data_IF_756992281622
#
_entry.id   IF_756992281622
#
_cell.length_a   1.000
_cell.length_b   1.000
_cell.length_c   1.000
_cell.angle_alpha   90.00
_cell.angle_beta   90.00
_cell.angle_gamma   90.00
#
_symmetry.space_group_name_H-M   'P 1'
#
loop_
_entity.id
_entity.type
_entity.pdbx_description
1 polymer ?
#
# COMPACT_ATOMS: atom_id res chain seq x y z
N UNK A 1 -10.97 34.70 -8.98
CA UNK A 1 -11.98 34.34 -9.81
C UNK A 1 -11.26 33.70 -10.37
N UNK A 2 -11.27 31.82 -9.80
CA UNK A 2 -10.12 30.79 -10.49
C UNK A 2 -11.39 30.48 -11.50
N UNK A 3 -10.96 30.03 -12.83
CA UNK A 3 -11.89 29.45 -13.71
C UNK A 3 -11.35 27.48 -13.28
N UNK A 4 -11.88 27.09 -13.56
CA UNK A 4 -11.50 25.39 -13.54
C UNK A 4 -11.41 25.23 -14.89
N UNK A 5 -9.95 24.58 -14.81
CA UNK A 5 -9.88 24.07 -16.12
C UNK A 5 -10.83 22.55 -16.73
N UNK A 6 -11.65 23.44 -18.13
CA UNK A 6 -12.52 22.21 -17.78
C UNK A 6 -12.00 21.28 -18.77
N UNK A 7 -11.42 19.96 -17.79
CA UNK A 7 -11.43 18.42 -18.69
C UNK A 7 -12.34 18.07 -19.17
N UNK A 8 -12.35 17.63 -20.41
CA UNK A 8 -13.52 17.01 -20.83
C UNK A 8 -14.22 16.02 -20.38
N UNK A 9 -15.20 16.08 -19.93
CA UNK A 9 -15.52 14.38 -19.07
C UNK A 9 -15.54 13.01 -20.11
N UNK A 10 -15.67 13.30 -21.20
CA UNK A 10 -15.47 12.39 -22.45
C UNK A 10 -13.52 11.67 -22.34
N UNK A 11 -12.84 12.34 -22.30
CA UNK A 11 -11.02 11.63 -22.22
C UNK A 11 -11.13 11.15 -20.87
N UNK A 12 -11.56 11.39 -20.12
CA UNK A 12 -11.55 10.57 -18.48
C UNK A 12 -12.81 9.08 -18.38
N UNK A 13 -13.35 9.34 -19.19
CA UNK A 13 -13.91 8.11 -19.20
C UNK A 13 -13.14 7.11 -20.32
N UNK A 14 -12.82 7.78 -21.14
CA UNK A 14 -12.20 6.75 -22.17
C UNK A 14 -10.62 6.38 -21.49
N UNK A 15 -9.86 7.53 -20.48
CA UNK A 15 -8.80 7.28 -20.43
C UNK A 15 -8.87 5.85 -19.09
N UNK A 16 -10.21 6.22 -18.63
CA UNK A 16 -10.04 4.79 -17.14
C UNK A 16 -10.76 3.66 -18.11
N UNK A 17 -11.72 3.62 -19.03
CA UNK A 17 -11.81 2.76 -20.15
C UNK A 17 -10.62 1.62 -20.68
N UNK A 18 -9.65 2.89 -21.88
CA UNK A 18 -8.31 2.49 -22.19
C UNK A 18 -7.38 1.59 -21.16
N UNK A 19 -7.14 2.18 -19.73
CA UNK A 19 -6.36 1.81 -18.29
C UNK A 19 -7.48 0.36 -18.56
N UNK A 20 -8.53 0.58 -17.75
CA UNK A 20 -9.06 -1.34 -17.97
C UNK A 20 -9.20 -2.02 -18.80
N UNK A 21 -8.80 -1.73 -20.08
CA UNK A 21 -8.83 -2.87 -21.11
C UNK A 21 -7.57 -3.05 -21.26
N UNK A 22 -6.50 -2.10 -21.26
CA UNK A 22 -5.12 -2.60 -21.56
C UNK A 22 -4.55 -3.72 -20.36
N UNK A 23 -5.33 -3.52 -19.09
CA UNK A 23 -5.06 -4.38 -18.25
C UNK A 23 -5.66 -5.09 -18.79
N UNK A 24 -6.77 -5.68 -18.61
CA UNK A 24 -7.75 -6.74 -19.35
C UNK A 24 -6.72 -8.10 -20.36
N UNK A 25 -6.08 -6.78 -21.20
CA UNK A 25 -5.20 -7.05 -22.30
C UNK A 25 -4.10 -7.80 -21.78
N UNK A 26 -3.24 -6.77 -21.18
CA UNK A 26 -1.86 -7.40 -20.54
C UNK A 26 -1.92 -8.09 -19.50
N UNK A 27 -3.15 -8.82 -18.49
CA UNK A 27 -3.65 -9.75 -18.01
C UNK A 27 -3.66 -11.44 -18.97
N UNK A 28 -4.79 -11.17 -19.62
CA UNK A 28 -4.72 -12.14 -20.59
C UNK A 28 -3.77 -12.62 -21.76
N UNK A 29 -2.75 -11.84 -21.78
CA UNK A 29 -1.38 -11.84 -22.45
C UNK A 29 -0.03 -12.63 -21.11
N UNK A 30 -0.37 -12.23 -20.39
CA UNK A 30 0.39 -12.86 -19.34
C UNK A 30 -0.12 -14.28 -18.89
N UNK A 31 -1.29 -14.48 -18.91
CA UNK A 31 -1.91 -16.36 -18.66
C UNK A 31 -1.57 -16.90 -19.71
N UNK A 32 -1.75 -15.83 -20.66
CA UNK A 32 -1.48 -17.18 -22.40
C UNK A 32 0.30 -16.85 -22.60
N UNK A 33 0.87 -16.41 -22.15
CA UNK A 33 2.21 -16.66 -22.03
C UNK A 33 3.55 -17.37 -21.76
N UNK A 34 3.00 -17.91 -20.12
CA UNK A 34 3.38 -18.31 -19.46
C UNK A 34 3.34 -20.47 -19.30
N UNK A 35 4.02 -20.81 -20.76
CA UNK A 35 4.48 -22.08 -20.28
C UNK A 35 5.58 -22.18 -19.33
N UNK A 36 4.93 -22.86 -17.93
CA UNK A 36 5.81 -22.78 -16.24
C UNK A 36 6.36 -23.95 -17.02
N UNK A 37 7.90 -23.93 -17.79
CA UNK A 37 9.09 -25.09 -17.49
C UNK A 37 9.20 -24.57 -15.75
N UNK A 38 8.69 -25.39 -14.93
CA UNK A 38 9.44 -25.83 -13.40
C UNK A 38 10.90 -25.56 -14.30
N UNK A 39 11.89 -24.48 -13.40
CA UNK A 39 13.26 -25.05 -13.86
C UNK A 39 13.41 -26.35 -12.60
N UNK A 40 14.45 -27.38 -13.60
CA UNK A 40 14.34 -28.37 -13.45
C UNK A 40 15.14 -28.01 -11.47
N UNK A 41 14.69 -28.59 -10.54
CA UNK A 41 14.70 -28.64 -9.26
C UNK A 41 16.45 -29.34 -9.35
N UNK A 42 17.26 -28.65 -8.77
CA UNK A 42 18.45 -29.14 -8.01
C UNK A 42 17.52 -29.57 -6.53
N UNK A 43 18.18 -30.83 -6.06
CA UNK A 43 16.99 -31.41 -5.63
C UNK A 43 17.13 -31.04 -4.55
N UNK A 44 18.00 -30.18 -3.63
CA UNK A 44 18.27 -29.51 -3.12
C UNK A 44 17.96 -27.71 -2.70
N UNK A 45 17.42 -27.34 -3.50
CA UNK A 45 16.30 -26.15 -3.74
C UNK A 45 15.32 -26.27 -3.62
N UNK A 46 14.38 -25.25 -2.97
CA UNK A 46 12.90 -25.39 -3.07
C UNK A 46 12.86 -24.08 -3.47
N UNK A 47 12.37 -23.28 -4.76
CA UNK A 47 11.98 -22.34 -5.13
C UNK A 47 10.14 -22.08 -5.46
N UNK A 48 9.89 -20.79 -5.30
CA UNK A 48 8.31 -20.91 -5.68
C UNK A 48 8.37 -20.03 -6.60
N UNK A 49 7.43 -20.69 -7.53
CA UNK A 49 7.00 -20.35 -9.23
C UNK A 49 5.78 -19.09 -9.16
N UNK A 50 4.96 -18.98 -9.97
CA UNK A 50 3.84 -18.13 -9.94
C UNK A 50 2.57 -18.71 -9.44
N UNK A 51 2.69 -19.90 -9.52
CA UNK A 51 1.68 -20.11 -8.84
C UNK A 51 1.61 -20.08 -7.10
N UNK A 52 2.16 -19.64 -6.53
CA UNK A 52 2.36 -18.60 -5.45
C UNK A 52 2.17 -17.34 -5.18
N UNK A 53 2.06 -17.20 -6.26
CA UNK A 53 1.53 -15.51 -6.86
C UNK A 53 0.35 -15.06 -6.14
N UNK A 54 -0.67 -15.56 -5.47
CA UNK A 54 -1.48 -15.25 -4.79
C UNK A 54 -1.53 -15.21 -3.26
N UNK A 55 -0.25 -15.60 -2.75
CA UNK A 55 0.45 -14.83 -1.75
C UNK A 55 0.91 -13.58 -1.06
N UNK A 56 0.17 -12.71 -0.94
CA UNK A 56 0.46 -11.22 -1.02
C UNK A 56 0.87 -10.66 -0.05
N UNK A 57 2.20 -9.89 0.00
CA UNK A 57 2.09 -9.28 1.35
C UNK A 57 1.88 -7.85 0.79
N UNK A 58 2.56 -6.51 1.62
CA UNK A 58 1.90 -5.50 1.21
C UNK A 58 2.10 -4.73 0.10
N UNK A 59 3.13 -5.03 -0.54
CA UNK A 59 3.34 -4.56 -2.47
C UNK A 59 3.11 -5.55 -2.97
N UNK A 60 3.06 -6.82 -2.71
CA UNK A 60 3.07 -8.09 -3.64
C UNK A 60 3.56 -9.33 -3.40
N UNK A 61 3.44 -10.44 -4.19
CA UNK A 61 3.71 -12.01 -4.19
C UNK A 61 5.30 -11.63 -3.32
N UNK A 62 5.66 -12.46 -2.33
CA UNK A 62 6.77 -12.50 -1.84
C UNK A 62 7.32 -13.65 -2.55
N UNK A 63 8.78 -13.82 -3.47
CA UNK A 63 9.03 -15.34 -3.43
C UNK A 63 10.07 -15.86 -2.41
N UNK A 64 10.34 -16.88 -2.49
CA UNK A 64 11.05 -17.64 -1.66
C UNK A 64 12.04 -18.28 -2.29
N UNK A 65 13.23 -19.28 -1.94
CA UNK A 65 13.97 -19.77 -2.02
C UNK A 65 14.73 -20.54 -0.88
N UNK A 66 14.33 -22.15 -0.12
CA UNK A 66 14.31 -22.67 0.36
C UNK A 66 15.77 -23.64 0.05
N UNK A 67 16.60 -23.46 0.93
CA UNK A 67 18.25 -24.12 0.35
C UNK A 67 17.92 -25.22 1.50
N UNK A 68 17.87 -26.74 1.09
CA UNK A 68 18.03 -27.66 1.67
C UNK A 68 19.49 -28.55 1.92
N UNK A 69 19.82 -28.75 3.37
CA UNK A 69 21.06 -29.89 3.41
C UNK A 69 21.11 -31.07 2.66
N UNK A 70 21.77 -31.33 1.94
CA UNK A 70 22.01 -32.54 0.90
C UNK A 70 21.71 -34.04 1.71
N UNK A 71 22.82 -33.84 3.47
CA UNK A 71 22.78 -34.92 3.36
C UNK A 71 22.15 -35.20 4.69
N UNK A 72 21.15 -34.33 5.24
CA UNK A 72 19.88 -34.59 6.50
C UNK A 72 19.00 -33.43 6.06
N UNK A 73 19.03 -33.59 4.49
CA UNK A 73 17.46 -33.12 4.22
C UNK A 73 16.74 -31.75 5.35
N UNK A 74 17.15 -31.33 5.89
CA UNK A 74 17.29 -30.27 6.69
C UNK A 74 17.19 -28.57 5.89
N UNK A 75 16.74 -27.39 6.48
CA UNK A 75 16.66 -26.10 5.99
C UNK A 75 17.68 -25.98 6.53
N UNK A 76 18.89 -25.29 5.24
CA UNK A 76 19.74 -24.90 5.78
C UNK A 76 19.87 -23.31 5.48
N UNK A 77 19.29 -22.44 4.69
CA UNK A 77 19.04 -21.63 4.36
C UNK A 77 17.45 -20.89 4.04
N UNK A 78 16.92 -19.61 3.51
CA UNK A 78 15.97 -19.20 3.41
C UNK A 78 16.26 -17.99 2.77
N UNK A 79 16.25 -17.89 1.85
CA UNK A 79 16.82 -16.55 1.11
C UNK A 79 15.37 -15.73 0.08
N UNK A 80 15.52 -14.69 -0.04
CA UNK A 80 13.75 -14.19 -0.96
C UNK A 80 14.51 -13.32 -2.26
N UNK A 81 14.19 -13.99 -3.41
CA UNK A 81 14.48 -13.03 -4.57
C UNK A 81 13.82 -11.70 -4.51
N UNK A 82 14.43 -10.79 -5.54
CA UNK A 82 13.90 -9.71 -5.46
C UNK A 82 12.54 -9.54 -5.54
N UNK A 83 11.73 -9.01 -4.75
CA UNK A 83 9.91 -8.84 -4.37
C UNK A 83 9.73 -7.26 -4.81
N UNK A 84 8.39 -7.05 -4.81
CA UNK A 84 8.13 -6.08 -4.93
C UNK A 84 7.86 -5.02 -3.34
N UNK A 85 7.78 -5.89 -2.28
CA UNK A 85 7.90 -5.13 -0.76
C UNK A 85 7.94 -3.51 -0.69
N UNK A 86 7.78 -2.97 -0.05
CA UNK A 86 8.95 -1.43 0.45
C UNK A 86 10.16 -2.15 1.22
N UNK A 87 11.05 -1.39 0.94
CA UNK A 87 12.36 -1.61 1.11
C UNK A 87 12.50 -1.83 2.70
N UNK A 88 11.97 -0.08 3.10
CA UNK A 88 11.98 -0.47 5.09
C UNK A 88 11.31 -1.30 5.53
N UNK A 89 9.97 -1.51 4.73
CA UNK A 89 9.46 -2.74 5.53
C UNK A 89 9.75 -4.29 5.48
N UNK A 90 10.19 -4.17 4.22
CA UNK A 90 10.89 -5.83 4.24
C UNK A 90 12.11 -5.80 5.11
N UNK A 91 13.02 -4.78 4.98
CA UNK A 91 14.26 -4.76 5.78
C UNK A 91 14.05 -4.97 7.19
N UNK A 92 13.34 -4.47 7.56
CA UNK A 92 12.46 -4.64 9.04
C UNK A 92 12.48 -6.10 9.04
N UNK A 93 11.43 -7.27 8.63
CA UNK A 93 11.04 -8.06 8.29
C UNK A 93 12.37 -9.18 8.40
N UNK A 94 13.20 -8.89 7.53
CA UNK A 94 14.69 -9.65 7.55
C UNK A 94 15.11 -9.46 8.75
N UNK A 95 15.37 -8.61 9.75
CA UNK A 95 16.34 -7.86 10.97
C UNK A 95 15.59 -8.48 11.87
N UNK A 96 14.18 -8.20 11.68
CA UNK A 96 13.36 -9.26 13.06
C UNK A 96 14.15 -10.60 13.37
N UNK A 97 14.85 -11.57 12.07
CA UNK A 97 14.90 -12.61 12.74
C UNK A 97 14.07 -14.10 12.45
N UNK A 98 12.73 -13.72 11.77
CA UNK A 98 11.62 -14.10 12.40
C UNK A 98 11.45 -15.58 11.44
N UNK A 99 12.32 -15.28 10.59
CA UNK A 99 12.73 -16.68 9.62
C UNK A 99 13.83 -17.70 10.33
N UNK A 100 14.17 -17.29 10.85
CA UNK A 100 15.57 -18.72 11.98
C UNK A 100 15.21 -19.46 12.24
N UNK A 101 13.34 -19.26 12.99
CA UNK A 101 12.69 -20.27 13.41
C UNK A 101 12.83 -21.57 12.42
N UNK A 102 12.81 -21.30 11.21
CA UNK A 102 13.03 -22.71 10.09
C UNK A 102 14.13 -23.26 9.71
N UNK A 103 15.50 -22.65 10.59
CA UNK A 103 16.88 -23.42 9.79
C UNK A 103 16.84 -24.87 10.84
N UNK A 104 17.72 -25.67 9.90
CA UNK A 104 18.21 -27.00 11.11
C UNK A 104 16.39 -27.98 11.03
N UNK A 105 15.45 -27.53 10.44
CA UNK A 105 14.55 -28.16 10.75
C UNK A 105 13.67 -28.80 9.43
N UNK A 106 13.17 -30.36 9.47
CA UNK A 106 12.89 -30.86 8.07
C UNK A 106 11.75 -29.97 7.50
N UNK A 107 11.25 -30.19 6.25
CA UNK A 107 10.00 -29.18 5.71
C UNK A 107 9.09 -29.88 6.55
N UNK A 108 8.38 -31.16 6.94
CA UNK A 108 7.48 -31.31 7.17
C UNK A 108 7.46 -30.60 8.71
N UNK A 109 8.25 -30.63 9.74
CA UNK A 109 8.36 -29.83 10.80
C UNK A 109 8.12 -28.22 10.49
N UNK A 110 9.25 -27.70 9.43
CA UNK A 110 9.24 -26.63 9.55
C UNK A 110 7.34 -25.61 9.02
N UNK A 111 7.22 -26.94 7.96
CA UNK A 111 5.34 -26.25 7.94
C UNK A 111 4.36 -25.96 8.88
N UNK A 112 4.77 -27.02 9.99
CA UNK A 112 3.91 -27.01 10.96
C UNK A 112 4.07 -25.77 11.92
N UNK A 113 4.87 -25.46 11.85
CA UNK A 113 5.77 -23.70 12.82
C UNK A 113 4.41 -22.91 12.58
N UNK A 114 4.08 -22.35 13.86
CA UNK A 114 3.10 -21.16 13.57
C UNK A 114 3.67 -19.35 12.91
N UNK A 115 2.95 -19.01 12.13
CA UNK A 115 3.41 -17.44 12.01
C UNK A 115 3.03 -16.57 12.40
N UNK A 116 4.23 -15.80 12.90
CA UNK A 116 4.29 -14.76 13.59
C UNK A 116 4.05 -13.52 12.72
N UNK A 117 3.92 -12.54 13.16
CA UNK A 117 3.60 -11.42 12.50
C UNK A 117 5.06 -10.26 12.93
N UNK A 118 5.50 -9.61 12.13
CA UNK A 118 6.69 -8.39 12.81
C UNK A 118 5.83 -7.33 12.88
N UNK A 119 5.74 -6.66 13.61
CA UNK A 119 4.92 -5.22 14.01
C UNK A 119 5.87 -4.35 13.28
N UNK A 120 4.75 -3.59 12.65
CA UNK A 120 4.92 -2.49 11.55
C UNK A 120 4.59 -3.20 10.18
N UNK A 121 5.08 -4.15 9.45
CA UNK A 121 5.39 -5.20 8.58
C UNK A 121 4.88 -6.73 8.59
N UNK A 122 3.34 -6.38 9.20
CA UNK A 122 2.65 -7.78 9.58
C UNK A 122 1.91 -8.16 7.96
N UNK A 123 2.17 -7.25 7.05
CA UNK A 123 1.36 -7.93 6.15
C UNK A 123 2.78 -8.96 5.47
N UNK A 124 3.96 -8.02 5.15
CA UNK A 124 5.04 -8.73 4.26
C UNK A 124 5.44 -10.06 5.01
N UNK A 125 5.79 -9.76 6.42
CA UNK A 125 6.14 -10.94 7.08
C UNK A 125 4.87 -12.53 7.81
N UNK A 126 3.82 -11.78 7.48
CA UNK A 126 2.86 -13.19 6.85
C UNK A 126 2.84 -13.61 5.99
N UNK A 127 3.12 -12.89 4.67
CA UNK A 127 2.99 -13.32 3.61
C UNK A 127 4.25 -14.09 3.29
N UNK A 128 5.15 -13.43 3.17
CA UNK A 128 6.51 -14.44 3.72
C UNK A 128 6.19 -15.96 3.89
N UNK A 129 6.12 -15.73 5.34
CA UNK A 129 5.73 -16.94 5.95
C UNK A 129 4.83 -18.15 5.80
N UNK A 130 3.83 -17.51 5.02
CA UNK A 130 2.64 -18.47 4.28
C UNK A 130 2.92 -18.69 2.83
N UNK A 131 3.81 -17.81 2.66
CA UNK A 131 4.29 -18.90 1.06
C UNK A 131 5.83 -19.89 1.57
N UNK A 132 6.38 -19.58 2.08
CA UNK A 132 7.34 -21.01 2.97
C UNK A 132 6.58 -21.95 3.51
N UNK A 133 5.18 -21.80 4.54
CA UNK A 133 4.31 -23.33 4.59
C UNK A 133 3.96 -23.45 3.43
N UNK A 134 3.41 -23.16 2.35
CA UNK A 134 2.79 -23.33 1.11
C UNK A 134 3.90 -24.31 0.21
N UNK A 135 4.83 -23.81 0.39
CA UNK A 135 6.35 -24.59 -0.91
C UNK A 135 6.57 -25.57 0.48
N UNK A 136 6.84 -25.82 1.83
CA UNK A 136 7.22 -26.73 2.38
C UNK A 136 6.08 -27.32 2.28
N UNK A 137 4.79 -27.46 2.55
CA UNK A 137 3.82 -28.39 2.44
C UNK A 137 3.58 -29.01 0.88
N UNK A 138 3.88 -28.55 -0.20
CA UNK A 138 4.15 -29.40 -1.71
C UNK A 138 5.12 -30.30 -1.13
N UNK A 139 6.66 -30.25 -0.92
CA UNK A 139 7.42 -30.28 -0.82
C UNK A 139 7.11 -31.34 0.54
N UNK A 140 6.50 -31.82 1.22
CA UNK A 140 6.34 -32.62 2.32
C UNK A 140 5.44 -33.55 1.88
N UNK A 141 4.51 -33.48 0.59
CA UNK A 141 3.50 -33.98 0.46
C UNK A 141 2.17 -34.25 1.29
N UNK A 142 2.42 -32.78 1.86
CA UNK A 142 1.34 -32.72 3.01
C UNK A 142 0.23 -32.23 2.56
N UNK A 143 -1.22 -32.45 2.86
CA UNK A 143 -2.35 -31.66 2.95
C UNK A 143 -2.35 -30.46 3.42
N UNK A 144 -2.55 -29.28 2.36
CA UNK A 144 -2.66 -28.11 2.45
C UNK A 144 -3.69 -27.96 3.42
N UNK A 145 -3.41 -27.22 4.86
CA UNK A 145 -4.08 -26.59 5.53
C UNK A 145 -4.74 -25.29 4.87
N UNK A 146 -5.92 -25.35 4.33
CA UNK A 146 -6.62 -24.07 3.52
C UNK A 146 -6.61 -23.29 4.90
N UNK A 147 -5.69 -22.01 5.22
CA UNK A 147 -6.29 -21.19 6.34
C UNK A 147 -7.20 -20.43 6.16
N UNK A 148 -8.46 -21.18 6.83
CA UNK A 148 -9.58 -20.83 7.14
C UNK A 148 -9.57 -18.97 7.64
N UNK A 149 -9.56 -18.48 6.83
CA UNK A 149 -9.81 -16.86 6.34
C UNK A 149 -10.47 -15.82 8.22
N UNK A 150 -10.33 -16.90 9.14
CA UNK A 150 -10.78 -15.56 10.24
C UNK A 150 -10.59 -14.46 9.92
N UNK A 151 -11.45 -13.83 9.58
CA UNK A 151 -11.39 -12.36 10.08
C UNK A 151 -11.41 -12.13 11.76
N UNK A 152 -9.37 -11.75 12.06
CA UNK A 152 -9.39 -11.74 12.66
C UNK A 152 -9.70 -10.19 13.28
N UNK A 153 -10.29 -9.64 13.70
CA UNK A 153 -10.76 -8.37 14.17
C UNK A 153 -9.46 -7.65 14.96
N UNK A 154 -8.89 -6.95 14.94
CA UNK A 154 -7.90 -6.53 15.89
C UNK A 154 -8.56 -5.22 16.51
N UNK A 155 -8.18 -4.70 17.82
CA UNK A 155 -8.55 -3.87 18.36
C UNK A 155 -7.91 -2.42 17.59
N UNK A 156 -7.24 -2.63 16.66
CA UNK A 156 -6.72 -1.13 15.75
C UNK A 156 -7.40 -1.57 14.65
N UNK A 157 -8.14 -2.16 14.03
CA UNK A 157 -9.49 -2.65 13.00
C UNK A 157 -10.58 -1.69 13.87
N UNK A 158 -10.85 -2.21 15.04
CA UNK A 158 -12.18 -1.43 15.71
C UNK A 158 -11.78 -0.06 15.51
N UNK A 159 -10.61 0.48 16.14
CA UNK A 159 -10.30 2.21 16.29
C UNK A 159 -10.35 2.79 14.86
N UNK A 160 -9.79 1.97 13.99
CA UNK A 160 -9.68 2.63 12.35
C UNK A 160 -11.37 2.76 11.70
N UNK A 161 -11.69 1.75 12.00
CA UNK A 161 -13.31 2.21 11.80
C UNK A 161 -14.22 3.26 12.30
N UNK A 162 -13.88 3.10 14.06
CA UNK A 162 -14.26 4.32 14.63
C UNK A 162 -14.16 5.81 14.27
N UNK A 163 -13.31 5.64 13.85
CA UNK A 163 -12.46 7.17 13.24
C UNK A 163 -13.17 7.41 12.08
N UNK A 164 -13.21 6.43 10.97
CA UNK A 164 -13.85 5.97 9.96
C UNK A 164 -15.07 6.64 9.84
N UNK A 165 -15.99 6.30 10.98
CA UNK A 165 -17.41 6.63 11.46
C UNK A 165 -17.31 8.17 11.25
N UNK A 166 -16.40 8.56 12.61
CA UNK A 166 -16.71 10.35 13.07
C UNK A 166 -16.06 11.10 11.72
N UNK A 167 -15.19 10.29 10.80
CA UNK A 167 -14.79 11.43 9.50
C UNK A 167 -16.00 11.60 8.38
N UNK A 168 -16.81 10.41 8.25
CA UNK A 168 -17.76 10.14 7.75
C UNK A 168 -19.14 11.40 8.13
N UNK A 169 -19.19 11.55 9.53
CA UNK A 169 -20.27 12.10 10.24
C UNK A 169 -19.62 14.11 9.66
N UNK A 170 -18.35 14.27 9.70
CA UNK A 170 -17.52 15.39 9.54
C UNK A 170 -17.96 15.78 7.87
N UNK A 171 -17.88 14.76 7.35
CA UNK A 171 -18.08 14.81 5.91
C UNK A 171 -19.50 15.67 5.30
N UNK A 172 -20.14 15.34 5.93
CA UNK A 172 -21.30 15.70 5.49
C UNK A 172 -21.72 17.30 6.78
N UNK A 173 -21.26 17.02 7.73
CA UNK A 173 -21.26 18.03 8.82
C UNK A 173 -20.33 19.19 8.78
N UNK A 174 -19.56 19.82 8.20
CA UNK A 174 -17.73 20.17 7.59
C UNK A 174 -17.40 20.79 9.56
N UNK A 175 -16.12 19.85 9.89
CA UNK A 175 -15.87 20.67 10.87
C UNK A 175 -15.37 22.22 10.87
N UNK A 176 -15.51 23.28 11.74
CA UNK A 176 -14.32 24.49 11.63
C UNK A 176 -13.97 24.83 12.86
N UNK A 177 -12.92 25.58 12.41
CA UNK A 177 -12.49 25.73 13.47
C UNK A 177 -11.56 25.13 14.32
N UNK A 178 -11.36 25.11 16.04
CA UNK A 178 -10.84 23.99 16.76
C UNK A 178 -11.27 22.68 16.02
N UNK A 179 -12.72 22.51 15.85
CA UNK A 179 -13.21 21.27 16.06
C UNK A 179 -12.72 20.30 14.62
N UNK A 180 -11.89 20.93 13.36
CA UNK A 180 -11.09 20.66 12.61
C UNK A 180 -9.96 20.92 13.04
N UNK A 181 -9.32 21.15 13.76
CA UNK A 181 -8.10 21.00 14.01
C UNK A 181 -7.68 19.42 14.82
N UNK A 182 -8.81 19.61 16.20
CA UNK A 182 -9.22 17.86 16.71
C UNK A 182 -9.23 16.77 15.59
N UNK A 183 -9.97 17.12 15.01
CA UNK A 183 -10.39 16.07 13.97
C UNK A 183 -8.59 15.49 12.81
N UNK A 184 -7.96 16.58 12.34
CA UNK A 184 -6.96 16.50 11.89
C UNK A 184 -5.77 15.56 12.36
N UNK A 185 -5.77 16.03 13.60
CA UNK A 185 -4.65 15.45 15.01
C UNK A 185 -5.41 14.08 15.30
N UNK A 186 -6.43 14.13 15.34
CA UNK A 186 -6.94 12.51 15.81
C UNK A 186 -6.76 11.59 14.47
N UNK A 187 -6.94 11.90 13.06
CA UNK A 187 -6.35 11.77 12.33
C UNK A 187 -5.00 10.61 11.86
N UNK A 188 -4.27 12.06 12.05
CA UNK A 188 -2.86 11.60 12.22
C UNK A 188 -2.23 10.47 13.26
N UNK A 189 -2.59 10.99 14.43
CA UNK A 189 -3.14 9.75 15.37
C UNK A 189 -3.67 8.31 15.36
N UNK A 190 -4.74 8.47 14.69
CA UNK A 190 -4.98 6.84 14.88
C UNK A 190 -4.67 6.47 13.31
N UNK A 191 -4.74 7.12 11.93
CA UNK A 191 -4.55 6.88 11.11
C UNK A 191 -3.41 6.48 11.12
N UNK A 192 -2.41 7.21 10.90
CA UNK A 192 -0.87 7.85 10.73
C UNK A 192 -0.13 6.49 11.64
N UNK A 193 -0.31 7.17 13.36
CA UNK A 193 1.06 6.18 13.51
C UNK A 193 0.08 4.77 14.44
N UNK A 194 -1.11 4.82 14.81
CA UNK A 194 -1.81 3.93 15.44
C UNK A 194 -2.32 3.10 14.51
N UNK A 195 -2.85 2.62 13.76
CA UNK A 195 -3.34 1.73 12.73
C UNK A 195 -2.86 1.66 11.44
N UNK A 196 -1.84 2.51 10.91
CA UNK A 196 -1.18 2.58 9.77
C UNK A 196 -2.15 2.26 8.64
N UNK A 197 -3.48 2.73 8.89
CA UNK A 197 -4.44 2.80 7.78
C UNK A 197 -4.68 3.47 6.68
N UNK A 198 -3.40 3.79 5.87
CA UNK A 198 -3.30 4.80 4.55
C UNK A 198 -3.43 4.28 3.24
N UNK A 199 -3.95 5.03 2.47
CA UNK A 199 -4.03 4.62 1.25
C UNK A 199 -2.75 4.92 0.76
N UNK A 200 -1.78 4.16 -0.02
CA UNK A 200 -0.72 4.22 -0.55
C UNK A 200 -0.91 3.57 -1.45
N UNK A 201 0.29 4.41 -3.02
CA UNK A 201 0.21 3.93 -4.59
C UNK A 201 0.92 2.53 -4.50
N UNK A 202 1.85 1.94 -3.38
CA UNK A 202 2.31 0.73 -2.90
C UNK A 202 1.12 -0.57 -2.42
N UNK A 203 0.38 -0.11 -1.96
CA UNK A 203 -0.77 -1.04 -1.50
C UNK A 203 -2.01 -1.06 -2.76
N UNK A 204 -1.66 0.34 -4.05
CA UNK A 204 -2.69 0.12 -5.00
C UNK A 204 -1.75 -0.71 -6.23
N UNK A 205 -0.97 -0.42 -6.17
CA UNK A 205 0.51 -1.53 -7.02
C UNK A 205 -0.07 -2.87 -6.51
N UNK A 206 -0.17 -3.22 -5.24
CA UNK A 206 -0.38 -4.63 -4.84
C UNK A 206 -1.58 -4.97 -5.27
N UNK A 207 -2.59 -4.31 -5.51
CA UNK A 207 -4.09 -4.48 -5.67
C UNK A 207 -4.41 -4.66 -7.33
N UNK A 208 -3.30 -4.33 -8.04
CA UNK A 208 -3.19 -4.64 -9.57
C UNK A 208 -2.49 -5.69 -9.86
N UNK A 209 -1.37 -6.21 -8.81
CA UNK A 209 -0.30 -7.29 -9.42
C UNK A 209 -1.37 -8.45 -9.46
N UNK A 210 -1.73 -8.68 -8.24
CA UNK A 210 -2.42 -9.87 -7.58
C UNK A 210 -4.06 -9.84 -8.43
N UNK A 211 -4.47 -11.07 -8.68
CA UNK A 211 -5.64 -11.70 -9.05
C UNK A 211 -6.62 -11.57 -7.38
N UNK A 212 -7.72 -11.24 -7.91
CA UNK A 212 -8.71 -10.41 -6.82
C UNK A 212 -8.95 -11.34 -5.67
N UNK A 213 -8.16 -12.18 -4.44
CA UNK A 213 -8.49 -12.70 -3.54
C UNK A 213 -8.14 -11.61 -2.78
N UNK A 214 -9.75 -10.25 -2.57
CA UNK A 214 -9.54 -9.10 -1.91
C UNK A 214 -9.86 -9.50 -0.63
N UNK A 215 -8.68 -10.02 0.09
CA UNK A 215 -8.43 -9.60 1.81
C UNK A 215 -9.45 -8.34 2.36
N UNK A 216 -9.99 -8.13 2.88
CA UNK A 216 -11.22 -7.31 3.23
C UNK A 216 -10.15 -6.87 3.87
N UNK A 217 -9.51 -5.55 3.96
CA UNK A 217 -9.06 -4.99 4.96
C UNK A 217 -9.76 -3.44 5.11
N UNK A 218 -9.67 -2.98 6.13
CA UNK A 218 -10.09 -1.56 6.48
C UNK A 218 -9.46 -0.53 5.44
N UNK A 219 -8.20 -0.63 4.96
CA UNK A 219 -7.93 0.21 3.79
C UNK A 219 -8.48 0.32 2.77
N UNK A 220 -9.07 -1.23 2.13
CA UNK A 220 -9.84 -1.15 1.06
C UNK A 220 -11.55 -0.60 1.36
N UNK A 221 -11.74 -0.93 2.83
CA UNK A 221 -13.35 -0.35 3.10
C UNK A 221 -13.15 1.35 2.40
N UNK A 222 -11.92 1.75 3.51
CA UNK A 222 -11.88 3.31 3.01
C UNK A 222 -11.74 3.52 2.14
N UNK A 223 -10.90 3.00 0.88
CA UNK A 223 -10.71 3.24 -0.49
C UNK A 223 -12.00 3.00 -1.56
N UNK A 224 -12.96 1.86 -1.08
CA UNK A 224 -14.23 2.40 -1.89
C UNK A 224 -15.39 3.09 -1.10
N UNK A 225 -15.00 3.53 0.46
CA UNK A 225 -16.07 4.72 0.58
C UNK A 225 -15.49 5.92 -0.07
N UNK A 226 -14.25 6.03 -0.09
CA UNK A 226 -13.66 7.90 -0.74
C UNK A 226 -13.94 7.93 -2.06
N UNK A 227 -14.33 6.33 -2.81
CA UNK A 227 -14.55 6.71 -4.32
C UNK A 227 -15.81 6.95 -4.31
N UNK A 228 -16.95 5.93 -3.80
CA UNK A 228 -18.34 5.97 -3.82
C UNK A 228 -18.98 7.68 -3.34
N UNK A 229 -18.01 8.01 -2.02
CA UNK A 229 -18.51 9.74 -1.86
C UNK A 229 -17.77 10.36 -2.91
N UNK A 230 -17.10 10.67 -2.97
CA UNK A 230 -16.39 11.08 -4.67
C UNK A 230 -17.07 11.51 -5.77
N UNK A 231 -17.37 9.90 -5.86
CA UNK A 231 -18.61 9.94 -6.90
C UNK A 231 -20.22 10.82 -6.83
N UNK A 232 -20.70 10.50 -5.54
CA UNK A 232 -22.06 11.18 -5.06
C UNK A 232 -21.96 12.61 -4.98
N UNK A 233 -20.99 12.86 -3.89
CA UNK A 233 -21.24 14.39 -3.84
C UNK A 233 -19.97 15.05 -4.20
N UNK A 234 -18.83 14.95 -5.09
CA UNK A 234 -18.38 15.80 -6.26
C UNK A 234 -16.84 16.37 -5.00
N UNK A 235 -16.94 15.88 -4.19
CA UNK A 235 -15.98 15.96 -2.96
C UNK A 235 -14.64 14.74 -2.69
N UNK A 236 -13.71 15.07 -2.24
CA UNK A 236 -12.44 14.35 -2.33
C UNK A 236 -12.48 13.60 -0.92
N UNK A 237 -13.28 12.99 -0.31
CA UNK A 237 -13.62 12.04 1.20
C UNK A 237 -12.17 12.50 1.69
N UNK A 238 -11.47 11.04 0.92
CA UNK A 238 -10.26 10.77 1.38
C UNK A 238 -9.04 11.77 1.46
N UNK A 239 -8.81 12.20 0.92
CA UNK A 239 -7.88 13.77 0.93
C UNK A 239 -8.32 14.76 1.53
N UNK A 240 -9.42 14.85 1.83
CA UNK A 240 -10.10 15.86 2.28
C UNK A 240 -9.97 15.58 4.16
N UNK A 241 -10.60 14.48 4.22
CA UNK A 241 -10.92 14.27 5.72
C UNK A 241 -10.02 13.03 6.38
N UNK A 242 -9.40 12.17 5.99
CA UNK A 242 -9.48 10.65 6.40
C UNK A 242 -7.34 10.79 6.26
N UNK A 243 -6.91 11.23 4.91
CA UNK A 243 -5.43 10.95 4.77
C UNK A 243 -4.67 11.69 6.02
N UNK A 244 -3.76 10.94 6.85
CA UNK A 244 -3.24 11.64 8.27
C UNK A 244 -1.76 12.40 7.46
N UNK A 245 -1.43 12.27 6.75
CA UNK A 245 -0.28 13.30 6.08
C UNK A 245 -0.86 14.66 5.01
N UNK A 246 -1.98 14.67 4.52
CA UNK A 246 -2.66 15.66 4.06
C UNK A 246 -3.49 16.26 5.26
N UNK A 247 -3.86 15.24 6.24
CA UNK A 247 -4.19 16.33 7.85
C UNK A 247 -2.97 17.11 8.24
N UNK A 248 -1.73 16.27 8.47
CA UNK A 248 -0.49 17.02 9.07
C UNK A 248 -0.10 18.40 8.36
N UNK A 249 0.18 18.08 7.10
CA UNK A 249 0.04 19.45 6.04
C UNK A 249 -0.93 20.17 6.54
N UNK A 250 -1.64 19.89 6.59
CA UNK A 250 -3.00 21.15 6.64
C UNK A 250 -2.93 21.98 8.03
N UNK A 251 -2.15 21.16 8.88
CA UNK A 251 -2.43 21.18 10.37
C UNK A 251 -1.08 22.35 10.38
N UNK A 252 0.34 22.40 9.88
CA UNK A 252 1.64 22.65 9.32
C UNK A 252 1.07 24.14 8.93
N UNK A 253 -0.18 23.97 7.79
CA UNK A 253 -0.03 25.58 7.72
C UNK A 253 -1.21 26.37 7.99
N UNK A 254 -2.12 25.58 9.12
CA UNK A 254 -2.63 26.66 10.39
C UNK A 254 -2.07 27.12 10.94
N UNK A 255 -1.06 26.01 11.61
CA UNK A 255 -0.18 26.66 12.76
C UNK A 255 1.22 27.92 12.03
N UNK A 256 1.57 28.04 10.60
CA UNK A 256 2.08 28.70 9.99
C UNK A 256 1.53 30.14 9.68
N UNK A 257 0.28 30.11 9.80
CA UNK A 257 -0.78 31.08 9.57
C UNK A 257 -1.31 31.84 10.81
N UNK A 258 -0.76 30.75 12.11
CA UNK A 258 -1.07 31.51 13.40
C UNK A 258 0.01 32.52 14.03
N UNK A 259 1.58 31.72 13.17
CA UNK A 259 2.22 32.42 13.82
C UNK A 259 2.82 33.72 12.64
N UNK A 260 1.45 34.36 11.47
CA UNK A 260 1.85 35.29 10.95
C UNK A 260 3.02 34.79 9.42
N UNK A 261 2.69 33.54 9.44
CA UNK A 261 3.79 33.41 8.30
C UNK A 261 2.50 33.69 6.62
N UNK A 262 3.46 34.45 5.85
CA UNK A 262 2.42 34.51 4.51
C UNK A 262 2.33 33.24 3.92
N UNK A 263 1.19 32.49 3.81
CA UNK A 263 0.99 31.18 2.95
C UNK A 263 0.63 31.95 1.44
N UNK A 264 1.39 31.46 0.80
CA UNK A 264 1.03 31.48 -1.12
C UNK A 264 0.47 30.43 -1.51
N UNK A 265 -0.35 30.95 -2.40
CA UNK A 265 -0.96 30.04 -3.42
C UNK A 265 -0.17 28.71 -4.13
N UNK A 266 -0.20 27.61 -3.91
CA UNK A 266 0.18 26.35 -4.96
C UNK A 266 -0.02 26.87 -6.40
N UNK A 267 1.00 27.88 -7.24
CA UNK A 267 0.79 28.43 -8.50
C UNK A 267 1.10 28.01 -9.55
N UNK A 268 1.95 26.36 -9.22
CA UNK A 268 2.67 25.72 -10.31
C UNK A 268 1.74 25.14 -11.12
N UNK A 269 1.43 25.34 -12.61
CA UNK A 269 0.11 24.84 -13.41
C UNK A 269 0.93 23.61 -13.64
N UNK A 270 1.79 22.61 -13.63
CA UNK A 270 2.41 21.49 -13.82
C UNK A 270 2.19 20.39 -12.87
N UNK A 271 1.81 21.08 -11.27
CA UNK A 271 1.36 19.98 -10.57
C UNK A 271 0.60 19.07 -11.00
N UNK A 272 -0.84 19.20 -11.29
CA UNK A 272 -1.74 18.27 -11.59
C UNK A 272 -1.01 17.20 -13.05
N UNK A 273 -0.09 17.71 -13.74
CA UNK A 273 0.24 16.44 -14.45
C UNK A 273 1.15 15.59 -13.78
N UNK A 274 2.06 16.02 -12.94
CA UNK A 274 3.22 15.76 -12.43
C UNK A 274 2.67 14.40 -11.61
N UNK A 275 1.67 15.06 -10.84
CA UNK A 275 1.10 13.93 -10.41
C UNK A 275 0.36 12.63 -10.99
N UNK A 276 -0.37 12.98 -11.71
CA UNK A 276 -1.29 11.95 -13.00
C UNK A 276 0.12 11.38 -13.72
N UNK A 277 1.16 11.57 -14.37
CA UNK A 277 2.28 10.89 -14.67
C UNK A 277 3.17 9.89 -14.10
N UNK A 278 3.17 10.60 -12.72
CA UNK A 278 3.23 9.53 -11.12
C UNK A 278 2.32 8.45 -11.42
N UNK A 279 1.34 8.32 -11.51
CA UNK A 279 0.00 7.38 -11.12
C UNK A 279 0.23 6.45 -12.48
N UNK A 280 0.58 7.48 -13.92
CA UNK A 280 0.51 6.93 -15.03
C UNK A 280 1.64 5.63 -14.68
N UNK A 281 2.60 6.42 -14.82
CA UNK A 281 4.45 5.70 -14.55
C UNK A 281 4.28 4.15 -13.49
N UNK A 282 3.33 4.59 -12.59
CA UNK A 282 3.40 3.21 -11.20
C UNK A 282 2.20 2.64 -12.08
N UNK A 283 1.06 2.71 -12.72
CA UNK A 283 -0.10 1.35 -13.15
C UNK A 283 0.84 1.02 -14.22
N UNK A 284 1.38 1.94 -15.24
CA UNK A 284 2.40 1.27 -16.17
C UNK A 284 3.57 0.26 -15.62
N UNK A 285 4.27 0.17 -14.82
CA UNK A 285 5.06 -0.45 -14.01
C UNK A 285 4.39 -1.50 -13.37
N UNK A 286 3.42 -1.52 -12.62
CA UNK A 286 2.43 -2.56 -12.69
C UNK A 286 2.28 -3.80 -13.77
N UNK A 287 1.47 -3.07 -14.52
CA UNK A 287 1.04 -3.82 -15.71
C UNK A 287 2.59 -4.17 -16.10
N UNK A 288 3.48 -3.95 -16.75
CA UNK A 288 4.71 -4.63 -17.10
C UNK A 288 5.39 -5.61 -16.17
N UNK A 289 4.89 -5.81 -14.65
CA UNK A 289 5.73 -6.59 -13.81
C UNK A 289 6.88 -5.95 -13.29
N UNK A 290 7.52 -4.43 -13.58
CA UNK A 290 8.64 -4.33 -13.31
C UNK A 290 8.20 -3.47 -11.62
N UNK A 291 8.81 -4.01 -10.83
CA UNK A 291 9.13 -3.06 -9.34
C UNK A 291 9.41 -1.95 -9.32
N UNK A 292 8.73 -0.94 -9.28
CA UNK A 292 9.41 0.18 -8.99
C UNK A 292 9.19 0.50 -7.46
N UNK A 293 10.67 1.13 -6.57
CA UNK A 293 10.64 1.59 -5.34
C UNK A 293 9.39 2.81 -5.05
N UNK A 294 8.47 2.48 -5.32
CA UNK A 294 7.35 3.92 -4.70
C UNK A 294 7.62 4.51 -2.91
N UNK A 295 8.35 5.13 -3.14
CA UNK A 295 9.04 6.57 -2.44
C UNK A 295 7.74 7.42 -1.97
N UNK A 296 6.75 6.90 -0.64
CA UNK A 296 5.69 8.25 -0.35
C UNK A 296 6.47 8.30 1.31
N UNK A 297 5.82 9.72 1.61
CA UNK A 297 6.24 10.59 2.78
C UNK A 297 4.72 9.59 3.90
N UNK A 298 4.45 8.82 3.81
CA UNK A 298 3.43 8.25 4.41
C UNK A 298 4.07 7.09 5.18
N UNK A 299 4.85 6.65 4.21
CA UNK A 299 5.58 5.46 5.21
C UNK A 299 6.60 5.96 6.50
N UNK A 300 6.99 7.58 6.45
CA UNK A 300 7.65 8.50 7.56
C UNK A 300 6.70 7.75 9.32
N UNK A 301 5.16 7.69 9.14
CA UNK A 301 4.57 7.43 10.40
C UNK A 301 4.48 6.13 10.64
N UNK A 302 5.22 5.07 10.13
CA UNK A 302 5.97 3.67 10.72
C UNK A 302 7.37 4.13 11.15
N UNK A 303 7.47 3.23 12.47
CA UNK A 303 8.48 2.96 13.27
C UNK A 303 9.71 2.66 12.32
N UNK A 304 10.93 2.81 12.32
CA UNK A 304 12.37 2.41 11.79
C UNK A 304 12.30 2.58 10.35
N UNK A 305 11.48 3.66 9.83
CA UNK A 305 11.33 3.75 8.18
C UNK A 305 13.01 4.74 8.28
N UNK A 306 13.74 4.59 7.00
CA UNK A 306 14.88 5.38 6.83
C UNK A 306 14.69 6.70 7.00
N UNK A 307 15.90 6.74 7.56
CA UNK A 307 15.87 8.25 8.16
C UNK A 307 15.77 9.54 7.08
N UNK A 308 16.32 9.09 5.66
CA UNK A 308 15.50 10.10 4.62
C UNK A 308 14.57 10.20 4.02
N UNK A 309 13.73 9.54 4.33
CA UNK A 309 12.05 9.14 3.99
C UNK A 309 11.39 10.14 5.40
N UNK A 310 11.86 9.95 6.70
CA UNK A 310 11.59 10.52 7.55
C UNK A 310 11.87 12.72 7.06
N UNK A 311 13.12 12.69 6.81
CA UNK A 311 13.70 14.02 6.16
C UNK A 311 12.90 14.57 5.29
N UNK A 312 12.34 13.98 4.41
CA UNK A 312 11.84 14.06 2.90
C UNK A 312 10.09 14.42 3.58
N UNK A 313 9.68 13.95 4.27
CA UNK A 313 8.55 13.84 5.17
C UNK A 313 8.43 14.95 5.75
N UNK A 314 9.47 15.25 6.40
CA UNK A 314 9.29 16.90 7.68
C UNK A 314 9.59 17.67 6.51
N UNK A 315 10.46 17.80 5.64
CA UNK A 315 10.56 18.76 4.67
C UNK A 315 9.50 19.23 4.09
N UNK A 316 8.28 18.51 3.39
CA UNK A 316 7.57 19.04 2.75
C UNK A 316 6.33 19.06 4.01
N UNK A 317 6.18 18.81 5.06
CA UNK A 317 5.55 19.74 6.43
C UNK A 317 6.16 21.09 6.25
N UNK A 318 7.23 21.31 6.76
CA UNK A 318 7.49 22.40 6.91
C UNK A 318 7.49 23.31 5.14
N UNK A 319 7.23 22.97 4.05
CA UNK A 319 7.17 23.55 3.26
C UNK A 319 5.57 23.96 3.18
N UNK A 320 5.01 22.88 3.72
CA UNK A 320 3.36 23.35 3.97
C UNK A 320 2.74 24.14 4.51
N UNK A 321 4.04 24.81 5.40
CA UNK A 321 3.84 25.42 6.62
C UNK A 321 3.81 27.55 5.07
N UNK A 322 4.08 27.27 4.52
CA UNK A 322 4.34 28.45 3.64
C UNK A 322 3.28 28.36 2.23
N UNK A 323 3.10 26.84 1.52
CA UNK A 323 2.61 26.25 0.56
C UNK A 323 1.74 25.36 0.64
N UNK A 324 0.55 25.69 1.24
CA UNK A 324 -0.86 24.75 2.59
C UNK A 324 -0.26 23.21 1.29
N UNK A 325 -0.57 22.18 1.63
CA UNK A 325 -0.38 20.68 1.04
C UNK A 325 0.35 20.86 -0.28
N UNK A 326 1.63 21.26 -0.28
CA UNK A 326 2.42 20.81 -1.17
C UNK A 326 2.30 19.69 -1.97
N UNK A 327 2.95 18.48 -0.89
CA UNK A 327 2.48 17.27 -1.65
C UNK A 327 1.70 16.42 -2.00
N UNK A 328 0.28 16.93 -1.31
CA UNK A 328 -0.60 16.29 -2.09
C UNK A 328 -1.45 16.64 -3.35
N UNK A 329 -0.56 18.44 -3.52
CA UNK A 329 -0.77 18.86 -4.79
C UNK A 329 -0.33 18.84 -6.33
N UNK A 330 1.32 18.08 -5.81
CA UNK A 330 1.89 17.69 -6.60
C UNK A 330 2.44 16.80 -6.96
N UNK A 331 2.39 15.72 -5.99
CA UNK A 331 3.60 14.09 -6.09
C UNK A 331 2.06 13.79 -6.08
N UNK A 332 1.31 13.73 -4.91
CA UNK A 332 0.32 12.92 -4.30
C UNK A 332 -0.18 11.81 -5.80
N UNK A 333 0.02 10.66 -5.89
CA UNK A 333 -0.65 9.44 -7.02
C UNK A 333 -1.72 8.94 -6.40
N UNK A 334 -2.29 8.49 -5.48
CA UNK A 334 -3.08 8.42 -4.75
C UNK A 334 -4.29 9.74 -4.79
N UNK A 335 -3.55 11.19 -4.52
CA UNK A 335 -5.04 12.12 -4.42
C UNK A 335 -4.95 12.16 -6.44
N UNK A 336 -4.27 11.81 -7.24
CA UNK A 336 -4.55 11.90 -8.70
C UNK A 336 -5.31 10.90 -9.25
N UNK A 337 -5.48 9.24 -8.79
CA UNK A 337 -6.38 8.49 -8.33
C UNK A 337 -8.05 8.95 -8.25
N UNK A 338 -7.95 9.27 -6.84
CA UNK A 338 -9.40 9.70 -6.19
C UNK A 338 -9.80 10.77 -7.27
N UNK A 339 -8.90 11.81 -7.79
CA UNK A 339 -9.56 12.96 -8.41
C UNK A 339 -10.16 12.06 -9.50
N UNK A 340 -9.87 11.05 -10.49
CA UNK A 340 -10.51 10.59 -11.63
C UNK A 340 -12.00 10.28 -11.54
N UNK A 341 -12.80 9.94 -10.17
CA UNK A 341 -13.93 9.72 -9.80
C UNK A 341 -14.44 10.85 -9.39
N UNK A 342 -13.55 12.01 -8.44
CA UNK A 342 -14.32 13.44 -8.81
C UNK A 342 -14.99 13.69 -9.86
N UNK A 343 -16.80 13.89 -9.52
CA UNK A 343 -17.58 15.08 -10.38
C UNK A 343 -17.13 16.21 -10.57
N UNK A 344 -16.38 16.71 -11.30
CA UNK A 344 -16.00 18.49 -11.95
C UNK A 344 -17.52 18.89 -11.95
N UNK A 345 -18.27 19.81 -11.11
CA UNK A 345 -19.66 20.71 -11.34
C UNK A 345 -19.02 21.70 -12.33
#
# INVERSE_FOLDING_TARGET
MQQPLRVRRSGNLLFAAAVILIFCLARHYRESAQPVSEPAAEADVLTTGPEYGHIVGFGGPVPVKITLDPDSGTIRAVDFPPNAEDADYWKRVLDSGVFRKYLGKTPAEAARLPIDAVTGATFSSRAAQETIRARLEKAAALPRAVPASRFQFSWFDVTALLMLAVNLVFFFFPASGWTRVILLSCNVAVFGVLTHCYLSLSQFNGWLRVTPHWKFSVASLVFLISVLLSIWKGRNFYCGSVCPYGGAQELAARFGKKLGVKTYPATFRGGPYLRRLILGATVLAAICGVAIPIVEPFSAFLPGTAWWIFGMAAGFLLASVFVPRLWCRWFCGCGALLDFFHKTK
#
